data_IF_455783737801
#
_entry.id   IF_455783737801
#
_cell.length_a   1.000
_cell.length_b   1.000
_cell.length_c   1.000
_cell.angle_alpha   90.00
_cell.angle_beta   90.00
_cell.angle_gamma   90.00
#
_symmetry.space_group_name_H-M   'P 1'
#
loop_
_entity.id
_entity.type
_entity.pdbx_description
1 polymer ?
#
# COMPACT_ATOMS: atom_id res chain seq x y z
N UNK A 1 25.54 -4.46 -38.10
CA UNK A 1 24.66 -5.72 -38.09
C UNK A 1 24.08 -5.29 -39.76
N UNK A 2 24.17 -6.53 -39.92
CA UNK A 2 23.69 -6.34 -41.89
C UNK A 2 22.01 -6.23 -41.86
N UNK A 3 21.94 -6.02 -42.74
CA UNK A 3 20.15 -6.02 -43.21
C UNK A 3 19.59 -6.84 -42.89
N UNK A 4 20.04 -8.12 -43.20
CA UNK A 4 19.98 -9.68 -42.74
C UNK A 4 19.47 -9.92 -41.34
N UNK A 5 20.29 -9.54 -40.63
CA UNK A 5 20.59 -9.65 -39.26
C UNK A 5 19.19 -8.32 -38.43
N UNK A 6 18.87 -7.56 -39.51
CA UNK A 6 18.22 -6.49 -38.50
C UNK A 6 16.42 -7.15 -38.77
N UNK A 7 16.60 -7.96 -40.28
CA UNK A 7 14.93 -8.50 -40.68
C UNK A 7 14.72 -9.52 -39.65
N UNK A 8 15.85 -10.45 -39.90
CA UNK A 8 15.59 -11.87 -39.22
C UNK A 8 15.28 -11.40 -37.71
N UNK A 9 15.64 -10.22 -36.66
CA UNK A 9 15.24 -9.93 -35.71
C UNK A 9 13.99 -9.29 -35.42
N UNK A 10 13.40 -8.56 -36.34
CA UNK A 10 11.84 -8.50 -36.89
C UNK A 10 11.08 -9.49 -36.36
N UNK A 11 11.25 -10.42 -37.28
CA UNK A 11 10.61 -11.43 -37.82
C UNK A 11 10.40 -11.79 -36.54
N UNK A 12 11.37 -12.61 -36.02
CA UNK A 12 11.53 -13.41 -34.50
C UNK A 12 10.42 -12.37 -33.46
N UNK A 13 10.48 -11.48 -33.26
CA UNK A 13 9.65 -10.23 -32.66
C UNK A 13 8.39 -10.56 -33.09
N UNK A 14 7.92 -10.33 -34.04
CA UNK A 14 6.58 -10.34 -34.93
C UNK A 14 6.24 -11.55 -34.63
N UNK A 15 6.78 -12.88 -34.67
CA UNK A 15 6.27 -14.13 -34.31
C UNK A 15 6.27 -14.42 -32.69
N UNK A 16 7.12 -14.26 -31.89
CA UNK A 16 6.93 -14.14 -30.56
C UNK A 16 5.24 -12.78 -29.96
N UNK A 17 5.25 -11.85 -31.01
CA UNK A 17 3.94 -11.01 -30.72
C UNK A 17 2.78 -11.99 -31.14
N UNK A 18 2.88 -12.43 -31.85
CA UNK A 18 1.53 -12.96 -32.80
C UNK A 18 1.24 -14.39 -31.62
N UNK A 19 2.44 -15.34 -30.94
CA UNK A 19 2.24 -16.58 -30.44
C UNK A 19 1.21 -16.17 -28.91
N UNK A 20 2.16 -14.88 -28.42
CA UNK A 20 1.51 -13.84 -27.34
C UNK A 20 0.06 -13.87 -27.75
N UNK A 21 -0.32 -13.28 -28.29
CA UNK A 21 -1.28 -12.95 -28.97
C UNK A 21 -2.32 -14.23 -29.37
N UNK A 22 -1.93 -15.45 -29.44
CA UNK A 22 -2.91 -16.30 -29.95
C UNK A 22 -3.42 -17.32 -28.74
N UNK A 23 -1.96 -17.17 -27.67
CA UNK A 23 -2.10 -17.82 -26.38
C UNK A 23 -2.90 -16.87 -25.55
N UNK A 24 -3.25 -15.53 -26.28
CA UNK A 24 -4.56 -14.66 -25.49
C UNK A 24 -6.07 -14.84 -25.60
N UNK A 25 -6.23 -15.04 -26.72
CA UNK A 25 -7.52 -15.73 -27.50
C UNK A 25 -8.05 -16.90 -26.47
N UNK A 26 -7.67 -17.44 -25.71
CA UNK A 26 -8.48 -18.55 -25.00
C UNK A 26 -8.34 -18.48 -23.77
N UNK A 27 -7.08 -18.39 -23.64
CA UNK A 27 -6.70 -18.39 -21.78
C UNK A 27 -6.24 -16.98 -21.30
N UNK A 28 -6.03 -15.95 -22.12
CA UNK A 28 -5.76 -14.82 -21.30
C UNK A 28 -6.53 -14.55 -20.10
N UNK A 29 -8.49 -14.35 -20.65
CA UNK A 29 -8.84 -14.27 -19.04
C UNK A 29 -8.27 -14.52 -17.60
N UNK A 30 -8.03 -16.32 -18.14
CA UNK A 30 -7.69 -17.25 -16.61
C UNK A 30 -6.49 -16.34 -16.33
N UNK A 31 -5.01 -16.17 -17.03
CA UNK A 31 -3.89 -15.59 -16.73
C UNK A 31 -3.98 -14.15 -16.07
N UNK A 32 -4.87 -13.37 -16.57
CA UNK A 32 -5.37 -12.08 -15.79
C UNK A 32 -5.50 -12.28 -14.56
N UNK A 33 -6.22 -12.47 -14.75
CA UNK A 33 -7.15 -13.56 -13.13
C UNK A 33 -6.21 -13.87 -11.84
N UNK A 34 -5.14 -14.97 -12.30
CA UNK A 34 -4.40 -15.68 -11.60
C UNK A 34 -3.17 -14.55 -11.07
N UNK A 35 -2.87 -13.96 -12.06
CA UNK A 35 -1.81 -12.42 -11.92
C UNK A 35 -2.51 -12.08 -10.87
N UNK A 36 -3.33 -11.26 -10.83
CA UNK A 36 -4.06 -10.28 -9.90
C UNK A 36 -4.46 -11.26 -8.57
N UNK A 37 -4.60 -12.78 -8.64
CA UNK A 37 -5.10 -13.43 -7.12
C UNK A 37 -3.59 -13.65 -6.73
N UNK A 38 -2.30 -13.45 -7.39
CA UNK A 38 -0.94 -14.06 -7.23
C UNK A 38 -0.79 -12.27 -6.39
N UNK A 39 -0.57 -11.21 -7.31
CA UNK A 39 -0.37 -10.28 -6.56
C UNK A 39 -1.03 -9.56 -5.00
N UNK A 40 -2.16 -9.98 -4.88
CA UNK A 40 -3.22 -9.91 -3.89
C UNK A 40 -2.83 -10.88 -2.95
N UNK A 41 -2.37 -12.00 -2.88
CA UNK A 41 -2.33 -12.58 -2.27
C UNK A 41 -0.71 -12.79 -1.75
N UNK A 42 0.17 -12.29 -2.37
CA UNK A 42 1.39 -12.17 -2.17
C UNK A 42 1.75 -10.84 -1.26
N UNK A 43 1.23 -9.95 -1.29
CA UNK A 43 1.14 -8.39 -0.90
C UNK A 43 0.81 -8.81 0.74
N UNK A 44 1.64 -8.22 1.30
CA UNK A 44 1.39 -8.00 2.62
C UNK A 44 1.57 -6.33 3.48
N UNK A 45 1.17 -6.43 5.08
CA UNK A 45 2.10 -4.73 4.89
C UNK A 45 3.82 -5.34 6.05
N UNK A 46 4.66 -4.45 5.11
CA UNK A 46 5.81 -5.16 5.10
C UNK A 46 6.42 -3.83 6.28
N UNK A 47 7.36 -4.30 7.19
CA UNK A 47 7.89 -3.71 8.58
C UNK A 47 9.40 -4.08 8.96
N UNK A 48 9.63 -4.27 7.45
CA UNK A 48 11.06 -4.32 7.79
C UNK A 48 11.53 -4.11 6.51
N UNK A 49 12.00 -3.14 6.44
CA UNK A 49 12.88 -2.35 4.73
C UNK A 49 14.56 -2.64 4.91
N UNK A 50 14.72 -3.01 4.08
CA UNK A 50 16.04 -3.04 3.25
C UNK A 50 16.43 -1.70 2.96
N UNK A 51 17.96 -0.75 3.16
CA UNK A 51 17.85 0.52 3.33
C UNK A 51 18.00 1.11 1.25
N UNK A 52 18.35 0.09 0.82
CA UNK A 52 18.32 0.19 -0.35
C UNK A 52 17.27 0.77 -0.90
N UNK A 53 17.59 2.19 -1.70
CA UNK A 53 16.49 2.89 -2.42
C UNK A 53 15.66 2.19 -3.55
N UNK A 54 14.35 2.54 -3.92
CA UNK A 54 14.12 2.30 -5.13
C UNK A 54 14.17 3.20 -6.24
N UNK A 55 14.40 2.73 -7.76
CA UNK A 55 14.94 3.86 -8.45
C UNK A 55 13.59 4.73 -9.08
N UNK A 56 14.22 5.86 -9.24
CA UNK A 56 12.81 6.31 -9.59
C UNK A 56 11.81 6.74 -10.97
N UNK A 57 12.73 5.60 -12.00
CA UNK A 57 11.85 5.21 -12.79
C UNK A 57 11.01 4.23 -12.38
N UNK A 58 11.62 3.05 -11.75
CA UNK A 58 10.21 2.21 -11.19
C UNK A 58 9.09 2.82 -10.22
N UNK A 59 9.32 3.79 -9.19
CA UNK A 59 8.34 4.44 -8.82
C UNK A 59 7.56 5.28 -10.26
N UNK A 60 8.25 5.95 -10.69
CA UNK A 60 6.86 6.81 -11.75
C UNK A 60 5.97 5.48 -12.07
N UNK A 61 7.07 4.13 -12.79
CA UNK A 61 5.98 3.31 -13.47
C UNK A 61 4.74 2.77 -12.43
N UNK A 62 5.25 2.33 -10.97
CA UNK A 62 4.07 2.34 -10.25
C UNK A 62 3.19 3.97 -9.89
N UNK A 63 3.48 5.13 -10.22
CA UNK A 63 2.85 6.00 -10.04
C UNK A 63 1.66 6.04 -10.99
N UNK A 64 2.09 5.58 -12.73
CA UNK A 64 1.69 5.80 -13.52
C UNK A 64 0.37 4.73 -13.76
N UNK A 65 0.72 3.51 -12.64
CA UNK A 65 -0.41 2.42 -12.96
C UNK A 65 -1.76 3.05 -11.98
N UNK A 66 -0.98 3.32 -10.99
CA UNK A 66 -1.63 3.88 -10.03
C UNK A 66 -2.32 5.04 -9.98
N UNK A 67 -2.58 5.66 -10.87
CA UNK A 67 -2.99 6.91 -11.47
C UNK A 67 -4.37 6.51 -12.83
N UNK A 68 -4.51 4.87 -12.97
CA UNK A 68 -5.43 4.57 -13.47
C UNK A 68 -6.76 4.05 -12.67
N UNK A 69 -6.61 4.77 -11.59
CA UNK A 69 -7.43 4.75 -10.49
C UNK A 69 -8.89 5.06 -10.48
N UNK A 70 -9.83 4.39 -10.39
CA UNK A 70 -11.26 4.98 -10.97
C UNK A 70 -11.41 5.86 -9.44
N UNK A 71 -12.21 7.33 -10.00
CA UNK A 71 -12.97 7.62 -8.79
C UNK A 71 -13.95 8.71 -9.39
N UNK A 72 -14.84 8.97 -8.17
CA UNK A 72 -15.96 9.37 -8.39
C UNK A 72 -15.94 10.83 -9.49
N UNK A 73 -16.79 10.73 -10.03
CA UNK A 73 -16.78 11.85 -11.33
C UNK A 73 -15.40 11.50 -11.93
N UNK A 74 -14.66 10.76 -12.06
CA UNK A 74 -13.42 11.05 -12.52
C UNK A 74 -12.21 12.49 -11.30
N UNK A 75 -12.59 12.96 -10.27
CA UNK A 75 -12.02 13.99 -9.82
C UNK A 75 -10.89 13.53 -9.16
N UNK A 76 -10.37 12.37 -9.04
CA UNK A 76 -8.68 12.40 -8.89
C UNK A 76 -8.07 12.91 -7.64
N UNK A 77 -8.48 12.87 -6.86
CA UNK A 77 -8.36 13.78 -5.47
C UNK A 77 -7.40 13.43 -5.02
N UNK A 78 -6.36 12.16 -5.30
CA UNK A 78 -4.98 12.21 -4.54
C UNK A 78 -3.88 12.79 -5.24
N UNK A 79 -3.18 13.42 -4.35
CA UNK A 79 -2.25 14.33 -3.91
C UNK A 79 -0.96 13.16 -3.27
N UNK A 80 0.97 13.18 -3.54
CA UNK A 80 1.62 12.68 -3.00
C UNK A 80 2.42 13.67 -2.82
N UNK A 81 3.11 13.38 -1.66
CA UNK A 81 4.43 14.05 -1.70
C UNK A 81 5.01 13.01 -1.65
N UNK A 82 5.85 12.69 -1.63
CA UNK A 82 7.44 11.26 -2.15
C UNK A 82 8.74 11.65 -1.58
N UNK A 83 9.16 11.16 -0.68
CA UNK A 83 10.76 11.46 -0.06
C UNK A 83 11.25 10.32 -0.41
N UNK A 84 12.89 10.54 -0.26
CA UNK A 84 13.77 9.70 -0.39
C UNK A 84 14.87 10.58 0.51
N UNK A 85 15.95 9.76 0.75
CA UNK A 85 17.21 10.03 1.03
C UNK A 85 16.89 10.81 2.19
N UNK A 86 17.82 12.06 2.32
CA UNK A 86 18.07 13.07 3.21
C UNK A 86 16.41 13.82 3.72
N UNK A 87 15.67 13.45 2.57
CA UNK A 87 14.09 14.00 2.78
C UNK A 87 13.31 13.33 3.45
N UNK A 88 14.03 12.08 3.61
CA UNK A 88 12.87 10.76 4.37
C UNK A 88 13.76 10.43 5.87
N UNK A 89 14.85 10.83 6.43
CA UNK A 89 15.29 10.59 7.40
C UNK A 89 14.83 12.36 7.99
N UNK A 90 14.66 13.52 7.42
CA UNK A 90 14.60 14.25 7.95
C UNK A 90 12.91 14.36 8.81
N UNK A 91 11.74 13.90 7.64
CA UNK A 91 10.57 13.28 7.75
C UNK A 91 10.53 12.27 8.77
N UNK A 92 11.39 11.07 9.19
CA UNK A 92 11.38 10.55 10.21
C UNK A 92 11.72 11.09 11.50
N UNK A 93 12.67 11.91 11.43
CA UNK A 93 13.42 12.54 12.70
C UNK A 93 12.14 13.30 13.31
N UNK A 94 11.68 14.25 12.39
CA UNK A 94 10.60 14.98 12.69
C UNK A 94 9.10 14.44 13.44
N UNK A 95 8.72 13.28 12.78
CA UNK A 95 7.95 12.37 13.46
C UNK A 95 8.47 11.85 14.62
N UNK A 96 9.21 11.49 15.02
CA UNK A 96 9.70 10.94 16.28
C UNK A 96 9.82 11.94 17.24
N UNK A 97 10.32 13.33 17.13
CA UNK A 97 10.28 14.23 17.64
C UNK A 97 8.62 14.93 18.65
N UNK A 98 7.95 14.52 17.30
CA UNK A 98 6.52 15.15 17.47
C UNK A 98 5.60 13.39 18.24
N UNK A 99 6.38 12.22 18.53
CA UNK A 99 5.32 11.47 19.05
C UNK A 99 4.66 11.36 19.67
N UNK A 100 5.23 11.92 21.05
CA UNK A 100 4.31 12.31 22.21
C UNK A 100 3.32 13.33 22.46
N UNK A 101 3.40 14.24 20.89
CA UNK A 101 1.99 15.22 21.25
C UNK A 101 0.87 14.67 20.61
N UNK A 102 0.09 15.09 21.32
CA UNK A 102 -1.57 15.07 21.27
C UNK A 102 -2.14 15.42 19.51
N UNK A 103 -2.50 14.26 18.95
CA UNK A 103 -3.13 14.55 17.26
C UNK A 103 -4.20 14.36 17.24
N UNK A 104 -5.11 15.04 16.06
CA UNK A 104 -6.20 15.39 15.78
C UNK A 104 -6.47 14.85 14.29
N UNK A 105 -6.99 14.00 13.97
CA UNK A 105 -6.46 13.42 12.78
C UNK A 105 -7.82 13.75 11.94
N UNK A 106 -7.55 14.02 10.34
CA UNK A 106 -8.16 15.09 9.28
C UNK A 106 -9.53 14.37 8.90
N UNK A 107 -9.39 13.10 9.36
CA UNK A 107 -10.58 12.25 9.85
C UNK A 107 -10.52 11.19 10.72
N UNK A 108 -11.79 10.76 11.06
CA UNK A 108 -12.20 10.76 12.44
C UNK A 108 -11.70 8.80 12.39
N UNK A 109 -11.21 9.12 13.06
CA UNK A 109 -10.63 7.19 13.77
C UNK A 109 -12.16 6.36 13.89
N UNK A 110 -11.94 4.84 13.53
CA UNK A 110 -13.00 4.43 14.66
C UNK A 110 -12.99 4.30 16.09
N UNK A 111 -14.17 5.04 16.08
CA UNK A 111 -14.59 5.59 17.63
C UNK A 111 -14.45 4.25 18.48
N UNK A 112 -15.05 2.95 18.44
CA UNK A 112 -14.37 1.56 19.10
C UNK A 112 -14.60 0.58 17.81
N UNK A 113 -14.42 -0.61 18.34
CA UNK A 113 -13.90 -1.91 17.72
C UNK A 113 -15.22 -3.12 18.81
N UNK A 114 -15.94 -3.61 17.95
CA UNK A 114 -17.02 -4.48 18.41
C UNK A 114 -17.10 -6.05 17.87
N UNK A 115 -17.69 -6.99 18.08
CA UNK A 115 -17.76 -8.44 17.87
C UNK A 115 -16.24 -8.63 17.15
N UNK A 116 -16.76 -9.05 15.53
CA UNK A 116 -15.92 -9.89 14.65
C UNK A 116 -14.59 -8.52 13.91
N UNK A 117 -14.89 -7.48 14.33
CA UNK A 117 -14.10 -6.04 13.94
C UNK A 117 -12.80 -6.01 15.41
N UNK A 118 -13.23 -6.41 16.32
CA UNK A 118 -12.29 -6.82 17.67
C UNK A 118 -11.62 -7.64 17.67
N UNK A 119 -12.61 -9.01 17.17
CA UNK A 119 -11.40 -9.98 17.11
C UNK A 119 -10.81 -10.00 15.95
N UNK A 120 -10.96 -9.70 14.78
CA UNK A 120 -9.75 -9.43 13.93
C UNK A 120 -8.58 -8.77 14.27
N UNK A 121 -9.14 -7.46 14.41
CA UNK A 121 -8.06 -6.06 15.17
C UNK A 121 -7.00 -7.01 16.46
N UNK A 122 -7.50 -7.47 17.19
CA UNK A 122 -6.99 -8.30 18.48
C UNK A 122 -5.75 -9.43 17.43
N UNK A 123 -6.31 -10.44 16.67
CA UNK A 123 -5.83 -11.25 15.94
C UNK A 123 -4.46 -11.03 15.31
N UNK A 124 -5.20 -9.89 14.83
CA UNK A 124 -3.54 -9.41 13.62
C UNK A 124 -2.47 -8.50 14.76
N UNK A 125 -2.87 -7.57 15.52
CA UNK A 125 -2.08 -7.67 16.94
C UNK A 125 -0.95 -8.25 17.38
N UNK A 126 -1.87 -9.50 17.87
CA UNK A 126 -1.11 -10.34 18.67
C UNK A 126 0.09 -11.03 18.22
N UNK A 127 -0.49 -11.62 16.40
CA UNK A 127 0.15 -11.70 15.14
C UNK A 127 2.13 -11.06 14.95
N UNK A 128 1.48 -9.47 14.97
CA UNK A 128 2.74 -8.96 14.75
C UNK A 128 3.97 -9.23 16.16
N UNK A 129 2.83 -8.79 17.03
CA UNK A 129 3.40 -8.97 18.82
C UNK A 129 4.31 -10.19 18.76
N UNK A 130 4.04 -11.34 18.59
CA UNK A 130 4.41 -12.49 18.84
C UNK A 130 5.66 -12.85 17.84
N UNK A 131 5.68 -12.34 16.52
CA UNK A 131 6.19 -12.02 15.44
C UNK A 131 7.77 -11.38 16.02
N UNK A 132 7.39 -10.34 16.66
CA UNK A 132 8.78 -9.10 16.80
C UNK A 132 9.19 -9.46 18.61
N UNK A 133 8.68 -11.09 19.00
CA UNK A 133 8.91 -10.80 20.74
C UNK A 133 8.05 -10.24 21.80
N UNK A 134 7.19 -9.54 21.36
CA UNK A 134 6.43 -8.75 22.34
C UNK A 134 5.50 -9.43 23.23
N UNK A 135 5.65 -9.57 24.56
CA UNK A 135 4.49 -10.89 25.26
C UNK A 135 3.33 -9.96 25.69
N UNK A 136 2.19 -10.52 25.63
CA UNK A 136 1.19 -10.17 26.38
C UNK A 136 1.25 -9.51 27.42
N UNK A 137 1.23 -8.40 27.51
CA UNK A 137 1.00 -7.50 28.49
C UNK A 137 2.04 -6.61 28.77
N UNK A 138 3.45 -6.97 27.90
CA UNK A 138 4.39 -6.35 27.93
C UNK A 138 4.13 -4.49 27.22
N UNK A 139 3.99 -3.56 27.86
CA UNK A 139 2.99 -2.33 27.60
C UNK A 139 3.96 -1.31 26.20
N UNK A 140 6.03 -1.42 27.65
CA UNK A 140 7.04 -1.14 27.02
C UNK A 140 7.24 -1.97 25.77
N UNK A 141 7.44 -2.92 25.34
CA UNK A 141 7.45 -3.50 23.86
C UNK A 141 6.69 -3.19 22.88
N UNK A 142 5.60 -3.06 23.85
CA UNK A 142 4.37 -2.60 22.88
C UNK A 142 4.32 -1.44 22.36
N UNK A 143 4.58 -0.43 23.08
CA UNK A 143 5.06 0.88 22.75
C UNK A 143 6.05 1.33 21.65
N UNK A 144 7.20 0.79 22.06
CA UNK A 144 8.28 -0.10 21.14
C UNK A 144 8.36 -0.06 19.54
N UNK A 145 7.08 -1.17 19.74
CA UNK A 145 6.88 -1.91 18.20
C UNK A 145 5.62 -0.35 17.38
N UNK A 146 4.78 0.47 18.46
CA UNK A 146 4.41 1.70 18.05
C UNK A 146 5.25 2.89 17.05
N UNK A 147 6.13 2.67 17.55
CA UNK A 147 7.06 3.95 17.43
C UNK A 147 7.79 3.91 16.19
N UNK A 148 7.53 2.15 15.61
CA UNK A 148 8.05 1.76 14.48
C UNK A 148 7.23 2.37 13.07
N UNK A 149 5.90 2.97 13.43
CA UNK A 149 5.30 3.84 12.52
C UNK A 149 6.10 4.82 12.21
N UNK A 150 6.52 5.55 13.39
CA UNK A 150 7.14 6.87 12.68
C UNK A 150 8.52 6.66 12.71
N UNK A 151 9.38 5.70 12.84
CA UNK A 151 10.34 5.07 11.80
C UNK A 151 10.37 4.36 10.67
N UNK A 152 9.13 4.77 10.26
CA UNK A 152 8.84 4.31 8.50
C UNK A 152 9.43 2.72 8.43
N UNK A 153 9.42 2.31 9.60
CA UNK A 153 9.66 0.61 9.33
C UNK A 153 11.24 0.19 9.19
N UNK A 154 12.14 1.38 8.91
CA UNK A 154 13.20 1.51 7.90
C UNK A 154 12.91 2.04 6.72
N UNK A 155 12.10 2.02 5.90
CA UNK A 155 11.75 1.91 4.53
C UNK A 155 12.52 3.46 4.27
N UNK A 156 13.18 3.47 2.87
CA UNK A 156 13.95 4.59 2.30
C UNK A 156 13.14 5.52 1.96
N UNK A 157 11.72 5.02 1.70
CA UNK A 157 10.82 5.87 1.06
C UNK A 157 9.34 5.99 1.75
N UNK A 158 9.10 7.40 1.78
CA UNK A 158 7.29 7.60 1.90
C UNK A 158 6.64 8.27 1.10
N UNK A 159 5.47 7.90 0.49
CA UNK A 159 3.79 8.57 0.25
C UNK A 159 3.30 9.25 1.33
N UNK A 160 2.98 10.22 1.09
CA UNK A 160 1.86 11.44 2.36
C UNK A 160 0.89 11.05 0.78
N UNK A 161 -0.48 10.71 1.57
CA UNK A 161 -1.37 10.80 0.25
C UNK A 161 -2.60 11.96 0.99
N UNK A 162 -3.02 12.72 0.47
CA UNK A 162 -3.15 13.80 0.59
C UNK A 162 -4.94 14.09 -0.09
N UNK A 163 -5.97 14.30 0.71
CA UNK A 163 -7.21 14.67 -0.41
C UNK A 163 -7.51 16.42 -0.03
N UNK A 164 -8.19 16.94 -1.32
CA UNK A 164 -8.57 18.07 -0.63
C UNK A 164 -10.25 18.14 -0.03
N UNK A 165 -10.23 19.08 1.04
CA UNK A 165 -11.37 19.16 2.23
C UNK A 165 -12.94 19.14 1.58
N UNK A 166 -12.98 20.03 0.54
CA UNK A 166 -14.04 20.00 -0.27
C UNK A 166 -14.63 18.63 -0.33
N UNK A 167 -14.20 17.60 -0.70
CA UNK A 167 -14.09 16.32 -1.32
C UNK A 167 -14.64 15.66 -0.54
N UNK A 168 -14.29 15.92 0.98
CA UNK A 168 -14.99 15.40 2.43
C UNK A 168 -14.35 13.95 2.53
N UNK A 169 -15.52 12.99 2.44
CA UNK A 169 -15.18 11.64 2.86
C UNK A 169 -15.48 10.67 1.21
N UNK A 170 -15.96 11.05 0.04
CA UNK A 170 -15.62 10.29 -1.33
C UNK A 170 -14.30 10.82 -1.48
N UNK A 171 -13.56 12.02 -1.29
CA UNK A 171 -12.42 11.91 -1.86
C UNK A 171 -11.39 10.90 -0.95
N UNK A 172 -11.45 10.43 0.51
CA UNK A 172 -10.66 9.76 0.93
C UNK A 172 -11.12 8.31 0.74
N UNK A 173 -12.09 8.14 0.21
CA UNK A 173 -12.64 6.51 -0.47
C UNK A 173 -11.85 6.44 -1.39
N UNK A 174 -11.79 7.14 -2.64
CA UNK A 174 -10.95 7.29 -3.65
C UNK A 174 -9.78 7.43 -3.74
N UNK A 175 -9.04 8.07 -2.38
CA UNK A 175 -7.54 7.83 -2.29
C UNK A 175 -7.31 6.27 -1.73
N UNK A 176 -8.69 5.85 -0.64
CA UNK A 176 -8.33 4.60 -0.46
C UNK A 176 -7.76 3.58 -1.65
N UNK A 177 -9.10 3.37 -2.79
CA UNK A 177 -8.71 3.01 -4.32
C UNK A 177 -7.27 3.30 -4.57
N UNK A 178 -6.98 4.60 -4.70
CA UNK A 178 -5.92 4.75 -5.06
C UNK A 178 -4.45 4.02 -4.56
N UNK A 179 -4.52 4.35 -3.16
CA UNK A 179 -3.41 3.33 -1.92
C UNK A 179 -3.35 2.04 -2.36
N UNK A 180 -4.58 1.07 -2.95
CA UNK A 180 -4.61 -0.24 -2.88
C UNK A 180 -3.98 -0.52 -4.04
N UNK A 181 -4.22 0.20 -5.14
CA UNK A 181 -3.78 0.18 -6.57
C UNK A 181 -2.13 0.68 -6.71
N UNK A 182 -1.48 1.91 -5.77
CA UNK A 182 -0.62 2.04 -5.47
C UNK A 182 0.06 0.76 -4.75
N UNK A 183 -0.17 0.13 -4.01
CA UNK A 183 0.69 -1.43 -3.46
C UNK A 183 0.56 -2.55 -4.44
N UNK A 184 -0.08 -2.63 -4.99
CA UNK A 184 -0.46 -3.83 -6.07
C UNK A 184 0.74 -3.25 -7.38
N UNK A 185 0.61 -2.51 -7.46
CA UNK A 185 1.63 -1.44 -8.45
C UNK A 185 3.05 -1.87 -8.20
N UNK A 186 3.00 -1.36 -6.76
CA UNK A 186 4.11 -1.72 -6.32
C UNK A 186 5.01 -3.42 -6.28
N UNK A 187 4.06 -4.31 -5.67
CA UNK A 187 3.85 -5.19 -5.41
C UNK A 187 4.68 -6.30 -6.95
N UNK A 188 4.15 -5.59 -8.19
CA UNK A 188 4.14 -6.33 -9.52
C UNK A 188 5.55 -6.04 -9.35
N UNK A 189 6.32 -5.04 -9.19
CA UNK A 189 7.68 -4.88 -9.25
C UNK A 189 8.91 -4.96 -8.36
N UNK A 190 8.60 -6.19 -7.29
CA UNK A 190 9.21 -6.34 -6.32
C UNK A 190 9.38 -5.28 -5.33
N UNK A 191 8.38 -4.32 -5.11
CA UNK A 191 8.44 -3.16 -4.21
C UNK A 191 7.34 -3.43 -3.20
N UNK A 192 8.07 -3.40 -1.72
CA UNK A 192 7.26 -3.75 -0.64
C UNK A 192 6.60 -2.75 -0.05
N UNK A 193 5.72 -2.59 0.52
CA UNK A 193 4.81 -1.41 0.82
C UNK A 193 4.23 -1.91 2.40
N UNK A 194 4.11 -0.30 3.15
CA UNK A 194 2.81 -0.54 4.28
C UNK A 194 1.88 0.71 4.01
N UNK A 195 0.92 1.08 4.17
CA UNK A 195 -0.32 1.61 4.16
C UNK A 195 -0.26 2.14 5.77
N UNK A 196 -0.20 3.51 6.05
CA UNK A 196 0.07 3.93 7.92
C UNK A 196 -0.88 5.05 8.09
N UNK A 197 -2.11 4.71 8.94
CA UNK A 197 -3.03 5.59 9.10
C UNK A 197 -2.34 6.30 10.51
N UNK A 198 -1.34 5.70 11.03
CA UNK A 198 -0.39 6.41 12.33
C UNK A 198 -0.04 7.51 11.49
N UNK A 199 0.53 7.92 10.09
CA UNK A 199 1.26 9.26 9.61
C UNK A 199 0.49 9.99 9.76
N UNK A 200 -1.06 9.91 9.55
CA UNK A 200 -2.04 11.00 9.28
C UNK A 200 -2.73 10.95 10.61
N UNK A 201 -2.38 10.86 11.97
CA UNK A 201 -2.79 11.12 13.37
C UNK A 201 -2.45 12.31 13.55
N UNK A 202 -1.11 13.18 12.96
CA UNK A 202 -1.02 14.82 13.12
C UNK A 202 -0.99 15.03 11.92
N UNK A 203 -1.63 15.27 11.54
CA UNK A 203 -1.85 16.09 9.67
C UNK A 203 -0.96 17.37 9.86
N UNK A 204 -1.40 18.10 11.17
CA UNK A 204 -0.63 19.72 11.17
C UNK A 204 0.96 19.18 10.95
N UNK A 205 1.84 18.57 11.89
CA UNK A 205 2.70 18.55 11.54
C UNK A 205 3.22 17.89 10.27
N UNK A 206 2.64 16.84 9.52
CA UNK A 206 2.68 16.58 8.34
C UNK A 206 2.30 17.76 7.07
N UNK A 207 1.98 18.81 7.58
CA UNK A 207 1.54 20.05 6.68
C UNK A 207 2.41 20.55 6.60
N UNK A 208 2.72 21.03 7.76
CA UNK A 208 4.29 22.31 8.67
C UNK A 208 5.20 21.64 7.51
N UNK A 209 5.78 20.57 8.20
CA UNK A 209 6.97 19.31 7.41
C UNK A 209 6.89 19.75 5.88
N UNK A 210 5.88 19.50 5.15
CA UNK A 210 5.83 19.35 3.60
C UNK A 210 5.17 20.70 3.01
N UNK A 211 5.47 21.55 4.01
CA UNK A 211 4.10 23.52 3.33
C UNK A 211 3.36 22.91 2.65
N UNK A 212 2.34 22.07 2.96
CA UNK A 212 1.13 21.31 2.37
C UNK A 212 -0.08 22.93 2.94
N UNK A 213 -0.86 22.98 1.78
CA UNK A 213 -2.06 23.70 1.83
C UNK A 213 -2.82 23.22 3.16
N UNK A 214 -3.18 24.11 4.08
CA UNK A 214 -4.54 24.28 4.94
C UNK A 214 -6.12 23.09 4.46
N UNK A 215 -6.27 23.20 3.59
CA UNK A 215 -7.33 22.64 2.86
C UNK A 215 -7.06 21.40 2.29
N UNK A 216 -5.52 20.51 2.40
CA UNK A 216 -5.14 19.45 1.88
C UNK A 216 -5.57 18.49 3.42
N UNK A 217 -6.20 17.49 3.30
CA UNK A 217 -6.50 16.84 4.47
C UNK A 217 -5.77 15.41 4.18
N UNK A 218 -4.63 15.19 5.23
CA UNK A 218 -3.71 14.33 4.98
C UNK A 218 -4.81 12.41 5.46
N UNK A 219 -4.96 11.94 4.78
CA UNK A 219 -5.46 10.27 4.41
C UNK A 219 -5.06 9.08 4.96
N UNK A 220 -3.53 9.01 4.18
CA UNK A 220 -2.48 8.19 5.72
C UNK A 220 -1.21 8.40 4.63
N UNK A 221 -0.15 7.67 5.00
CA UNK A 221 1.27 7.46 4.45
C UNK A 221 1.05 6.04 3.80
N UNK A 222 2.45 6.03 2.73
CA UNK A 222 2.82 4.59 2.56
C UNK A 222 3.86 4.62 2.74
N UNK A 223 5.04 3.95 3.73
CA UNK A 223 6.25 3.62 3.49
C UNK A 223 6.52 2.52 2.32
N UNK A 224 7.45 2.63 1.95
CA UNK A 224 7.97 2.05 0.46
C UNK A 224 9.21 1.43 0.60
N UNK A 225 9.66 0.27 -0.12
CA UNK A 225 11.16 0.14 -0.13
C UNK A 225 11.68 -1.41 -0.43
N UNK A 226 12.42 -1.93 -0.57
CA UNK A 226 12.37 -3.49 -0.83
C UNK A 226 12.45 -3.85 0.85
N UNK A 227 11.67 -4.91 0.55
CA UNK A 227 11.35 -6.32 1.92
C UNK A 227 13.10 -6.46 2.82
N UNK A 228 13.14 -6.69 3.59
CA UNK A 228 14.00 -7.03 4.25
C UNK A 228 13.41 -8.57 4.74
N UNK A 229 14.11 -9.75 4.18
CA UNK A 229 13.29 -11.05 4.40
C UNK A 229 13.84 -11.91 5.82
N UNK A 230 14.94 -11.07 6.46
CA UNK A 230 15.05 -11.13 8.02
C UNK A 230 14.69 -10.72 8.94
N UNK A 231 13.71 -9.64 8.64
CA UNK A 231 12.69 -9.17 9.40
C UNK A 231 11.97 -9.55 9.99
N UNK A 232 11.64 -10.03 11.57
CA UNK A 232 10.71 -11.28 12.36
C UNK A 232 9.37 -10.43 11.92
N UNK A 233 9.13 -9.44 11.53
CA UNK A 233 7.70 -9.02 11.35
C UNK A 233 6.81 -8.99 9.91
N UNK A 234 7.88 -9.01 9.12
CA UNK A 234 7.90 -9.57 7.45
C UNK A 234 7.25 -11.30 7.60
N UNK A 235 7.46 -11.84 8.24
CA UNK A 235 7.40 -12.91 8.51
C UNK A 235 5.69 -13.74 8.40
N UNK A 236 4.44 -13.26 9.14
CA UNK A 236 3.38 -13.18 9.31
C UNK A 236 2.54 -12.86 8.51
N UNK A 237 1.24 -13.68 8.14
CA UNK A 237 0.44 -13.19 7.36
C UNK A 237 -1.05 -13.03 8.40
N UNK A 238 -1.79 -12.32 7.40
CA UNK A 238 -2.96 -12.09 8.15
C UNK A 238 -3.86 -12.54 7.02
N UNK A 239 -4.73 -13.44 8.09
CA UNK A 239 -5.94 -14.37 7.79
C UNK A 239 -7.50 -13.09 7.17
N UNK A 240 -7.98 -13.65 5.95
CA UNK A 240 -9.41 -13.06 5.52
C UNK A 240 -10.39 -13.88 6.19
N UNK A 241 -11.38 -12.80 5.97
CA UNK A 241 -12.81 -14.07 6.15
C UNK A 241 -13.43 -14.72 5.07
N UNK A 242 -14.04 -15.41 5.08
CA UNK A 242 -14.37 -15.96 3.65
C UNK A 242 -15.66 -14.65 3.20
N UNK A 243 -15.61 -14.97 1.72
CA UNK A 243 -16.68 -13.94 0.81
C UNK A 243 -18.11 -14.27 1.54
N UNK A 244 -18.59 -15.64 2.15
CA UNK A 244 -19.77 -15.64 2.52
C UNK A 244 -20.01 -15.21 3.73
N UNK A 245 -19.40 -14.47 4.09
CA UNK A 245 -19.57 -13.82 5.42
C UNK A 245 -19.89 -12.59 5.00
N UNK A 246 -19.83 -11.78 3.97
CA UNK A 246 -19.68 -10.20 3.54
C UNK A 246 -20.88 -10.04 2.25
N UNK A 247 -21.45 -11.48 1.94
CA UNK A 247 -22.34 -11.24 0.58
C UNK A 247 -23.57 -11.95 1.04
N UNK A 248 -24.77 -11.17 0.50
CA UNK A 248 -26.09 -11.83 0.83
C UNK A 248 -26.05 -11.86 -0.80
N UNK A 249 -26.69 -13.19 -1.35
CA UNK A 249 -27.27 -13.42 -2.47
C UNK A 249 -28.58 -13.19 -2.82
N UNK A 250 -29.72 -12.51 -3.54
CA UNK A 250 -30.77 -12.56 -3.67
C UNK A 250 -31.19 -13.21 -4.99
N UNK A 251 -31.78 -13.48 -5.64
CA UNK A 251 -32.42 -14.08 -6.57
C UNK A 251 -31.97 -15.27 -6.62
N UNK A 252 -32.57 -16.48 -7.66
CA UNK A 252 -31.93 -17.52 -8.10
C UNK A 252 -30.48 -17.66 -9.04
N UNK A 253 -29.54 -18.47 -8.79
CA UNK A 253 -28.20 -18.49 -8.95
C UNK A 253 -28.25 -19.91 -9.14
N UNK A 254 -27.40 -20.41 -10.58
CA UNK A 254 -27.16 -21.82 -10.75
C UNK A 254 -25.64 -21.71 -9.75
N UNK A 255 -25.96 -23.09 -8.95
CA UNK A 255 -24.76 -22.77 -8.21
C UNK A 255 -23.63 -23.80 -8.94
N UNK A 256 -24.50 -24.83 -10.22
CA UNK A 256 -23.55 -25.73 -11.24
C UNK A 256 -23.04 -25.32 -12.36
N UNK A 257 -22.87 -23.53 -12.51
CA UNK A 257 -22.20 -23.42 -13.60
C UNK A 257 -21.26 -22.45 -12.75
#
# INVERSE_FOLDING_TARGET
MTTRQKRATEEVKQEVKQEVKSKAGADGRGLAFETLETLLSSRFSCRGFLPQPVPRKDIERILAVAQRTASWCNAQPWQLVITSGEATERFRRRLLEGSAEAGEPDFPWPREYRDVYLQRRRECGFALYQSVGVARGDREGGARQHLENYRLFGAPHVAIVTSPEELGVYGAIDCGAYVSNFMLAARSLGVACIAQAALAYRPALVREHFSLPTDRLVVCGISFGYEDPGHPANRFRTVRADPKDAVTWLGEWDASR
#
